data_IF_294401582801
#
_entry.id   IF_294401582801
#
_cell.length_a   1.000
_cell.length_b   1.000
_cell.length_c   1.000
_cell.angle_alpha   90.00
_cell.angle_beta   90.00
_cell.angle_gamma   90.00
#
_symmetry.space_group_name_H-M   'P 1'
#
loop_
_entity.id
_entity.type
_entity.pdbx_description
1 polymer ?
#
# COMPACT_ATOMS: atom_id res chain seq x y z
N UNK A 1 16.01 -30.74 30.54
CA UNK A 1 16.17 -29.43 30.21
C UNK A 1 15.03 -29.25 29.53
N UNK A 2 14.44 -28.31 30.04
CA UNK A 2 12.90 -27.82 29.18
C UNK A 2 13.06 -26.98 28.18
N UNK A 3 12.82 -27.02 26.77
CA UNK A 3 12.92 -25.84 26.09
C UNK A 3 11.90 -24.61 26.50
N UNK A 4 12.72 -23.54 27.21
CA UNK A 4 11.89 -22.51 27.46
C UNK A 4 11.35 -21.61 25.74
N UNK A 5 10.42 -22.03 25.34
CA UNK A 5 9.42 -21.63 24.35
C UNK A 5 8.75 -19.85 24.75
N UNK A 6 9.36 -19.05 23.99
CA UNK A 6 8.96 -17.62 24.23
C UNK A 6 7.30 -17.34 23.38
N UNK A 7 6.58 -17.50 24.35
CA UNK A 7 5.14 -17.45 23.86
C UNK A 7 4.76 -16.13 22.98
N UNK A 8 5.08 -15.15 23.56
CA UNK A 8 5.10 -13.92 22.52
C UNK A 8 5.65 -13.65 21.07
N UNK A 9 6.61 -14.17 21.26
CA UNK A 9 7.46 -14.50 19.90
C UNK A 9 6.30 -15.01 18.77
N UNK A 10 5.94 -16.67 19.45
CA UNK A 10 5.01 -17.31 18.56
C UNK A 10 4.16 -16.46 18.11
N UNK A 11 3.22 -15.75 19.53
CA UNK A 11 1.94 -15.39 18.86
C UNK A 11 2.16 -13.96 17.83
N UNK A 12 3.46 -13.54 17.76
CA UNK A 12 3.63 -12.16 16.70
C UNK A 12 3.83 -13.36 15.83
N UNK A 13 4.69 -13.99 15.54
CA UNK A 13 4.51 -15.15 14.45
C UNK A 13 3.75 -15.83 13.75
N UNK A 14 2.02 -15.69 14.33
CA UNK A 14 1.25 -16.03 14.07
C UNK A 14 0.40 -14.99 12.90
N UNK A 15 0.62 -13.62 14.03
CA UNK A 15 -0.03 -12.80 14.02
C UNK A 15 0.30 -11.76 12.84
N UNK A 16 1.95 -12.08 12.49
CA UNK A 16 2.25 -11.26 10.97
C UNK A 16 1.87 -12.71 9.62
N UNK A 17 1.49 -14.00 10.08
CA UNK A 17 1.19 -14.82 9.04
C UNK A 17 -0.60 -14.65 8.45
N UNK A 18 -1.46 -14.01 9.44
CA UNK A 18 -2.87 -14.21 9.02
C UNK A 18 -2.49 -12.95 8.40
N UNK A 19 -1.55 -11.46 8.82
CA UNK A 19 -1.56 -10.27 7.79
C UNK A 19 -1.12 -10.70 6.71
N UNK A 20 -0.26 -11.23 6.28
CA UNK A 20 0.03 -11.75 5.34
C UNK A 20 -0.61 -12.74 3.98
N UNK A 21 -1.53 -13.47 4.60
CA UNK A 21 -2.73 -13.88 4.36
C UNK A 21 -3.58 -12.97 4.05
N UNK A 22 -3.87 -12.65 4.69
CA UNK A 22 -4.99 -11.42 4.29
C UNK A 22 -4.56 -10.27 3.48
N UNK A 23 -3.65 -9.72 3.20
CA UNK A 23 -2.86 -8.97 1.88
C UNK A 23 -2.89 -9.44 1.06
N UNK A 24 -2.41 -11.22 1.00
CA UNK A 24 -2.60 -11.98 -0.68
C UNK A 24 -3.90 -11.84 -0.95
N UNK A 25 -5.40 -12.45 0.19
CA UNK A 25 -6.31 -12.58 -0.23
C UNK A 25 -6.94 -10.75 -1.02
N UNK A 26 -6.57 -9.80 -0.43
CA UNK A 26 -7.02 -8.29 -0.86
C UNK A 26 -5.87 -8.01 -1.89
N UNK A 27 -5.01 -8.43 -2.36
CA UNK A 27 -3.96 -7.94 -3.65
C UNK A 27 -5.04 -9.32 -4.86
N UNK A 28 -5.38 -10.45 -4.72
CA UNK A 28 -5.88 -11.01 -5.10
C UNK A 28 -7.71 -10.78 -5.51
N UNK A 29 -8.53 -10.26 -4.59
CA UNK A 29 -9.50 -9.92 -4.33
C UNK A 29 -9.82 -8.45 -5.24
N UNK A 30 -9.00 -7.63 -4.79
CA UNK A 30 -9.15 -6.02 -5.14
C UNK A 30 -7.85 -5.88 -6.79
N UNK A 31 -6.94 -6.82 -6.96
CA UNK A 31 -6.32 -6.35 -8.23
C UNK A 31 -5.09 -5.11 -7.95
N UNK A 32 -5.07 -4.22 -7.04
CA UNK A 32 -4.16 -3.41 -7.06
C UNK A 32 -4.01 -3.30 -5.34
N UNK A 33 -2.61 -3.27 -5.29
CA UNK A 33 -2.34 -2.74 -3.68
C UNK A 33 -2.00 -1.25 -3.38
N UNK A 34 -2.43 -1.12 -1.62
CA UNK A 34 -2.04 0.42 -1.83
C UNK A 34 -1.09 0.98 -2.14
N UNK A 35 0.30 0.18 -1.70
CA UNK A 35 1.26 1.04 -2.87
C UNK A 35 1.01 1.49 -4.50
N UNK A 36 0.48 0.41 -5.41
CA UNK A 36 0.13 0.91 -6.52
C UNK A 36 -1.22 1.86 -6.69
N UNK A 37 -2.07 1.71 -5.98
CA UNK A 37 -2.84 3.32 -5.93
C UNK A 37 -2.20 4.40 -5.25
N UNK A 38 -1.80 4.26 -4.68
CA UNK A 38 -0.74 5.93 -4.18
C UNK A 38 -0.03 5.79 -5.27
N UNK A 39 0.87 5.36 -5.72
CA UNK A 39 1.99 5.68 -7.20
C UNK A 39 0.96 6.13 -7.63
N UNK A 40 -0.53 5.76 -8.36
CA UNK A 40 -1.31 5.91 -9.52
C UNK A 40 -2.01 7.03 -9.07
N UNK A 41 -1.73 7.30 -8.12
CA UNK A 41 -2.25 9.03 -7.49
C UNK A 41 -1.81 10.14 -7.24
N UNK A 42 -0.63 9.57 -7.32
CA UNK A 42 0.84 10.68 -7.00
C UNK A 42 0.95 10.68 -8.70
N UNK A 43 1.01 10.13 -9.61
CA UNK A 43 1.41 10.27 -10.95
C UNK A 43 0.28 10.95 -11.91
N UNK A 44 -0.91 10.99 -11.32
CA UNK A 44 -1.97 11.54 -11.62
C UNK A 44 -2.53 12.75 -11.19
N UNK A 45 -1.69 13.29 -9.91
CA UNK A 45 -1.54 14.53 -9.26
C UNK A 45 -0.43 15.48 -9.93
N UNK A 46 0.73 14.98 -10.24
CA UNK A 46 1.69 15.09 -10.94
C UNK A 46 1.16 15.43 -12.43
N UNK A 47 0.39 14.62 -13.48
CA UNK A 47 0.22 15.27 -14.82
C UNK A 47 -0.71 16.71 -14.64
N UNK A 48 -1.88 16.46 -13.53
CA UNK A 48 -3.00 17.41 -13.28
C UNK A 48 -1.81 19.16 -12.66
N UNK A 49 -1.47 18.96 -11.85
CA UNK A 49 -0.32 19.80 -12.13
C UNK A 49 0.61 20.52 -13.25
N UNK A 50 1.34 19.40 -14.32
CA UNK A 50 1.99 19.97 -14.93
C UNK A 50 0.75 20.26 -16.55
N UNK A 51 -0.10 20.06 -16.40
CA UNK A 51 -1.49 20.31 -17.48
C UNK A 51 -1.67 22.14 -17.01
N UNK A 52 -1.70 21.92 -15.58
CA UNK A 52 -2.25 23.44 -14.79
C UNK A 52 -0.96 24.32 -14.81
N UNK A 53 0.20 23.53 -14.96
CA UNK A 53 1.42 25.04 -15.22
C UNK A 53 1.42 25.34 -16.35
N UNK A 54 0.98 24.18 -17.50
CA UNK A 54 1.33 24.46 -19.23
C UNK A 54 -0.46 25.20 -19.32
N UNK A 55 -1.56 25.35 -18.64
CA UNK A 55 -2.45 26.36 -18.82
C UNK A 55 -1.98 27.75 -19.01
N UNK A 56 -1.74 28.20 -20.48
CA UNK A 56 -1.71 29.94 -20.44
C UNK A 56 -3.09 30.44 -19.93
N UNK A 57 -3.92 30.60 -18.73
CA UNK A 57 -4.76 31.38 -18.72
C UNK A 57 -4.67 32.56 -19.45
N UNK A 58 -5.88 31.94 -20.76
CA UNK A 58 -5.79 32.83 -22.13
C UNK A 58 -6.70 33.74 -21.78
N UNK A 59 -6.47 34.62 -21.04
CA UNK A 59 -7.51 35.82 -20.41
C UNK A 59 -6.42 37.52 -20.12
N UNK A 60 -6.50 38.47 -21.25
CA UNK A 60 -5.80 39.57 -21.14
C UNK A 60 -5.48 39.89 -19.50
#
# INVERSE_FOLDING_TARGET
MGDVVNLNRFRKTRDKAERTREAEANRARFGRTKAEKERDRKDAERRTQTLDGHKLDGED
#
